data_IF_388694434216
#
_entry.id   IF_388694434216
#
_cell.length_a   1.000
_cell.length_b   1.000
_cell.length_c   1.000
_cell.angle_alpha   90.00
_cell.angle_beta   90.00
_cell.angle_gamma   90.00
#
_symmetry.space_group_name_H-M   'P 1'
#
loop_
_entity.id
_entity.type
_entity.pdbx_description
1 polymer ?
#
# COMPACT_ATOMS: atom_id res chain seq x y z
N UNK A 1 8.32 0.22 0.13
CA UNK A 1 9.31 0.94 1.11
C UNK A 1 8.01 1.93 1.72
N UNK A 2 8.75 2.40 2.74
CA UNK A 2 7.54 3.28 3.64
C UNK A 2 8.41 3.58 5.07
N UNK A 3 7.41 4.39 5.57
CA UNK A 3 8.52 4.55 7.04
C UNK A 3 8.20 3.77 8.15
N UNK A 4 7.99 3.56 9.12
CA UNK A 4 8.65 2.99 10.29
C UNK A 4 7.48 2.97 10.95
N UNK A 5 6.05 2.21 11.01
CA UNK A 5 4.85 2.16 11.83
C UNK A 5 5.06 3.29 13.03
N UNK A 6 6.09 3.30 13.93
CA UNK A 6 6.42 4.23 14.98
C UNK A 6 6.43 5.25 14.96
N UNK A 7 7.21 5.91 13.44
CA UNK A 7 7.99 7.08 13.28
C UNK A 7 7.24 8.09 13.40
N UNK A 8 6.94 9.37 13.66
CA UNK A 8 6.21 10.28 13.79
C UNK A 8 6.60 11.50 12.87
N UNK A 9 7.28 11.22 12.38
CA UNK A 9 7.84 11.88 10.82
C UNK A 9 8.80 11.32 9.86
N UNK A 10 9.32 11.72 8.73
CA UNK A 10 9.81 11.81 7.84
C UNK A 10 9.14 11.01 6.05
N UNK A 11 8.93 10.13 5.32
CA UNK A 11 8.32 10.27 3.92
C UNK A 11 6.81 9.44 4.55
N UNK A 12 5.61 10.17 3.90
CA UNK A 12 4.16 10.05 4.14
C UNK A 12 3.59 9.46 3.11
N UNK A 13 4.67 8.42 1.93
CA UNK A 13 4.08 7.60 1.20
C UNK A 13 5.14 6.23 0.58
N UNK A 14 4.21 5.45 -0.18
CA UNK A 14 5.00 3.55 -0.43
C UNK A 14 5.82 4.46 -1.54
N UNK A 15 6.45 3.38 -1.29
CA UNK A 15 7.48 3.68 -2.55
C UNK A 15 8.38 2.55 -3.39
N UNK A 16 8.11 2.21 -3.98
CA UNK A 16 8.70 0.83 -5.15
C UNK A 16 9.49 0.85 -5.57
N UNK A 17 10.86 0.15 -4.56
CA UNK A 17 12.07 0.40 -4.83
C UNK A 17 12.65 -0.84 -5.60
N UNK A 18 13.74 -0.13 -6.57
CA UNK A 18 14.66 -0.77 -7.52
C UNK A 18 15.13 -2.28 -6.94
N UNK A 19 15.22 -3.40 -6.93
CA UNK A 19 15.72 -4.67 -6.72
C UNK A 19 17.28 -4.86 -6.82
N UNK A 20 17.85 -3.52 -7.27
CA UNK A 20 19.20 -3.37 -7.78
C UNK A 20 19.89 -1.74 -7.47
N UNK A 21 19.61 -1.22 -5.95
CA UNK A 21 19.81 0.08 -5.71
C UNK A 21 21.18 0.22 -6.64
N UNK A 22 21.34 1.56 -6.83
CA UNK A 22 22.62 2.60 -7.30
C UNK A 22 23.26 3.51 -6.12
N UNK A 23 24.66 3.49 -5.78
CA UNK A 23 24.50 3.88 -4.65
C UNK A 23 25.62 5.33 -5.33
N UNK A 24 26.12 6.56 -4.90
CA UNK A 24 27.05 7.39 -5.28
C UNK A 24 27.97 6.75 -4.33
N UNK A 25 29.43 7.04 -4.23
CA UNK A 25 30.69 7.35 -3.85
C UNK A 25 30.49 7.83 -2.38
N UNK A 26 29.87 8.83 -2.32
CA UNK A 26 29.89 9.85 -1.64
C UNK A 26 28.52 9.59 -0.54
N UNK A 27 28.66 9.23 0.97
CA UNK A 27 27.32 9.26 1.62
C UNK A 27 27.47 10.62 2.95
N UNK A 28 26.23 11.07 2.42
CA UNK A 28 25.77 12.34 2.99
C UNK A 28 25.63 12.06 4.50
N UNK A 29 26.14 12.86 5.38
CA UNK A 29 26.09 12.88 6.73
C UNK A 29 25.23 14.41 7.25
N UNK A 30 24.87 14.13 8.35
CA UNK A 30 23.45 14.65 9.18
C UNK A 30 22.81 14.05 9.33
N UNK A 31 21.59 14.99 9.55
CA UNK A 31 19.68 14.94 9.96
C UNK A 31 19.61 14.16 8.28
N UNK A 32 19.03 12.93 9.13
CA UNK A 32 18.67 12.06 7.52
C UNK A 32 16.84 11.74 8.05
N UNK A 33 16.22 10.90 6.82
CA UNK A 33 15.19 10.05 7.18
C UNK A 33 15.45 8.48 6.66
N UNK A 34 14.77 8.01 6.92
CA UNK A 34 14.76 6.48 7.43
C UNK A 34 13.82 6.08 6.06
N UNK A 35 14.27 4.78 5.49
CA UNK A 35 13.64 4.07 4.93
C UNK A 35 13.49 2.61 4.83
N UNK A 36 11.83 2.39 5.60
CA UNK A 36 11.88 0.58 5.61
C UNK A 36 11.43 0.02 4.77
N UNK A 37 11.37 -1.39 4.49
CA UNK A 37 10.69 -2.29 4.12
C UNK A 37 9.65 -2.57 4.47
N UNK A 38 8.62 -2.59 3.56
CA UNK A 38 6.75 -3.09 3.58
C UNK A 38 6.56 -4.61 3.63
N UNK A 39 5.76 -4.79 4.76
CA UNK A 39 5.63 -6.55 4.71
C UNK A 39 3.71 -6.15 5.53
N UNK A 40 3.94 -7.99 5.36
CA UNK A 40 2.84 -8.21 5.27
C UNK A 40 2.46 -8.01 7.24
N UNK A 41 1.18 -7.71 7.65
CA UNK A 41 1.31 -8.36 9.32
C UNK A 41 -0.16 -8.49 9.22
N UNK A 42 0.02 -10.52 9.16
CA UNK A 42 -1.01 -10.96 8.90
C UNK A 42 -1.68 -11.24 10.54
N UNK A 43 -1.41 -10.62 11.21
CA UNK A 43 -2.04 -10.02 12.33
C UNK A 43 -3.31 -9.27 12.20
N UNK A 44 -3.28 -8.64 11.59
CA UNK A 44 -3.69 -7.44 11.23
C UNK A 44 -4.60 -7.57 10.08
N UNK A 45 -3.91 -7.78 8.66
CA UNK A 45 -4.86 -8.15 7.62
C UNK A 45 -4.12 -9.08 6.78
N UNK A 46 -4.41 -10.03 5.56
CA UNK A 46 -4.12 -11.42 4.54
C UNK A 46 -4.60 -10.30 3.51
N UNK A 47 -5.35 -9.42 2.87
CA UNK A 47 -6.12 -9.09 2.00
C UNK A 47 -6.63 -9.87 1.28
N UNK A 48 -7.23 -11.22 2.43
CA UNK A 48 -7.97 -11.88 1.31
C UNK A 48 -6.63 -13.39 1.01
N UNK A 49 -5.32 -13.69 1.39
CA UNK A 49 -5.14 -14.58 0.80
C UNK A 49 -4.45 -14.91 2.22
N UNK A 50 -4.56 -16.48 2.17
CA UNK A 50 -4.51 -17.39 4.05
C UNK A 50 -3.15 -17.49 4.02
N UNK A 51 -2.78 -17.83 2.51
CA UNK A 51 -0.74 -18.18 2.44
C UNK A 51 0.08 -17.19 2.58
N UNK A 52 -0.31 -15.89 2.96
CA UNK A 52 0.82 -15.05 3.71
C UNK A 52 0.92 -14.89 5.18
N UNK A 53 2.12 -14.78 5.29
CA UNK A 53 2.61 -14.97 6.68
C UNK A 53 3.15 -13.71 7.14
N UNK A 54 3.09 -13.65 8.47
CA UNK A 54 3.52 -12.57 8.90
C UNK A 54 4.93 -11.92 9.01
N UNK A 55 5.21 -10.75 8.13
CA UNK A 55 6.48 -10.37 7.95
C UNK A 55 6.88 -11.30 6.70
N UNK A 56 6.25 -11.59 5.84
CA UNK A 56 6.47 -11.67 4.46
C UNK A 56 6.65 -10.30 3.74
N UNK A 57 7.55 -10.20 2.90
CA UNK A 57 7.86 -8.92 1.94
C UNK A 57 6.46 -8.43 1.23
N UNK A 58 7.01 -6.78 1.05
CA UNK A 58 5.29 -6.77 -0.17
C UNK A 58 6.25 -6.58 -1.75
N UNK A 59 6.01 -7.16 -2.77
CA UNK A 59 6.53 -6.85 -3.66
C UNK A 59 6.23 -5.62 -4.24
N UNK A 60 6.24 -4.97 -5.33
CA UNK A 60 6.13 -3.79 -5.97
C UNK A 60 7.00 -4.25 -7.60
N UNK A 61 5.78 -3.55 -8.57
CA UNK A 61 5.95 -3.33 -9.66
C UNK A 61 6.02 -1.75 -10.15
N UNK A 62 6.39 -1.23 -11.09
CA UNK A 62 6.74 -0.01 -11.77
C UNK A 62 6.98 -0.52 -13.05
N UNK A 63 5.78 -0.31 -13.98
CA UNK A 63 5.15 -0.77 -15.23
C UNK A 63 4.87 0.43 -16.09
N UNK A 64 5.31 0.34 -17.43
CA UNK A 64 5.04 1.26 -18.59
C UNK A 64 3.55 0.64 -18.99
N UNK A 65 2.81 1.72 -19.06
CA UNK A 65 1.22 1.67 -19.88
C UNK A 65 1.65 1.93 -21.08
N UNK A 66 1.80 1.06 -22.37
CA UNK A 66 1.48 1.61 -23.90
C UNK A 66 0.33 1.88 -24.53
N UNK A 67 -0.57 1.58 -23.66
CA UNK A 67 -1.99 2.12 -23.95
C UNK A 67 -2.66 3.67 -23.71
N UNK A 68 -1.28 3.91 -22.59
CA UNK A 68 -1.75 5.21 -21.69
C UNK A 68 -0.78 6.06 -21.55
N UNK A 69 -1.11 7.24 -21.26
CA UNK A 69 0.06 8.36 -20.47
C UNK A 69 -0.80 8.97 -18.89
N UNK A 70 -1.92 8.59 -18.46
CA UNK A 70 -2.38 8.84 -17.84
C UNK A 70 -2.84 7.45 -16.56
N UNK A 71 -2.57 8.13 -15.54
CA UNK A 71 -2.98 7.33 -14.32
C UNK A 71 -4.38 7.44 -13.69
N UNK A 72 -5.03 6.32 -12.98
CA UNK A 72 -6.24 7.21 -12.13
C UNK A 72 -7.10 5.57 -11.03
N UNK A 73 -6.03 6.21 -10.04
CA UNK A 73 -7.00 4.81 -8.75
C UNK A 73 -8.57 5.46 -8.47
N UNK A 74 -9.36 5.13 -8.76
CA UNK A 74 -10.98 4.71 -7.97
C UNK A 74 -10.84 4.75 -6.86
N UNK A 75 -10.89 5.05 -5.28
CA UNK A 75 -11.40 4.25 -4.14
C UNK A 75 -13.37 3.91 -4.86
N UNK A 76 -13.23 3.03 -3.47
CA UNK A 76 -14.97 2.22 -3.72
C UNK A 76 -15.19 1.40 -5.16
N UNK A 77 -14.75 1.32 -5.84
CA UNK A 77 -15.07 0.85 -7.22
C UNK A 77 -14.10 -0.30 -7.50
N UNK A 78 -14.67 -1.04 -8.17
CA UNK A 78 -13.63 -2.44 -8.98
C UNK A 78 -14.14 -2.32 -10.48
N UNK A 79 -14.64 -1.18 -11.04
CA UNK A 79 -14.70 -1.01 -12.56
C UNK A 79 -14.46 0.35 -12.68
N UNK A 80 -13.51 0.61 -13.99
CA UNK A 80 -13.04 2.05 -14.45
C UNK A 80 -14.18 2.73 -15.19
N UNK A 81 -14.16 4.09 -15.38
CA UNK A 81 -14.50 5.30 -15.84
C UNK A 81 -14.81 4.48 -17.35
N UNK A 82 -15.76 5.23 -18.32
CA UNK A 82 -15.83 4.66 -19.52
C UNK A 82 -14.69 5.57 -20.33
N UNK A 83 -14.23 4.49 -21.27
CA UNK A 83 -12.82 4.63 -22.39
C UNK A 83 -11.58 4.53 -21.48
N UNK A 84 -11.40 3.82 -20.33
CA UNK A 84 -10.55 3.12 -19.41
C UNK A 84 -10.01 2.26 -19.34
N UNK A 85 -9.07 2.24 -19.31
CA UNK A 85 -8.42 0.40 -19.18
C UNK A 85 -7.67 -0.24 -17.72
N UNK A 86 -8.79 -0.87 -17.24
CA UNK A 86 -8.54 -1.96 -15.86
C UNK A 86 -7.21 -2.30 -16.12
N UNK A 87 -6.05 -1.89 -14.86
CA UNK A 87 -4.91 -2.63 -14.91
C UNK A 87 -5.20 -3.37 -13.85
N UNK A 88 -5.76 -3.33 -13.12
CA UNK A 88 -5.66 -4.19 -11.20
C UNK A 88 -6.99 -3.64 -10.53
N UNK A 89 -7.55 -4.35 -9.43
CA UNK A 89 -8.71 -4.61 -8.73
C UNK A 89 -7.86 -4.88 -7.61
N UNK A 90 -8.53 -4.23 -6.10
CA UNK A 90 -8.58 -5.14 -4.88
C UNK A 90 -9.00 -3.79 -3.81
N UNK A 91 -7.98 -3.38 -2.78
CA UNK A 91 -8.45 -2.93 -1.46
C UNK A 91 -7.98 -2.13 -1.25
N UNK A 92 -8.19 -0.63 -0.77
CA UNK A 92 -7.43 0.53 -0.53
C UNK A 92 -7.12 0.18 0.73
N UNK A 93 -5.99 0.90 1.11
CA UNK A 93 -4.66 0.67 1.89
C UNK A 93 -4.07 1.57 2.45
N UNK A 94 -4.15 2.20 3.92
CA UNK A 94 -3.02 2.89 4.55
C UNK A 94 -2.64 2.19 5.89
N UNK A 95 -1.51 3.27 6.42
CA UNK A 95 -1.54 3.11 7.98
C UNK A 95 -2.44 2.28 8.60
N UNK A 96 -1.78 1.55 9.91
CA UNK A 96 -2.87 1.50 10.91
C UNK A 96 -3.14 2.27 11.56
N UNK A 97 -5.01 2.85 11.61
CA UNK A 97 -5.90 4.15 12.61
C UNK A 97 -5.68 4.18 13.89
N UNK A 98 -5.07 3.11 14.27
CA UNK A 98 -4.76 3.01 16.21
C UNK A 98 -3.28 3.79 16.46
N UNK A 99 -3.71 4.30 17.89
CA UNK A 99 -3.00 4.87 18.55
C UNK A 99 -1.60 4.44 18.45
N UNK A 100 -1.24 2.89 18.75
CA UNK A 100 0.00 2.42 18.69
C UNK A 100 0.82 2.62 17.69
N UNK A 101 0.40 3.36 16.14
CA UNK A 101 1.08 3.62 14.95
C UNK A 101 1.33 5.30 15.29
N UNK A 102 2.52 5.61 15.50
CA UNK A 102 2.80 7.37 15.07
C UNK A 102 2.50 7.71 12.99
N UNK A 103 3.46 6.63 12.45
CA UNK A 103 3.31 6.51 11.05
C UNK A 103 2.10 7.27 10.32
N UNK A 104 1.83 7.86 9.52
CA UNK A 104 0.99 7.78 8.21
C UNK A 104 1.43 8.20 7.37
N UNK A 105 0.56 7.60 6.05
CA UNK A 105 1.27 7.29 4.84
C UNK A 105 -0.31 7.38 3.77
N UNK A 106 -0.44 7.59 2.50
CA UNK A 106 -1.11 8.23 1.61
C UNK A 106 -2.14 6.99 1.21
N UNK A 107 -3.11 6.51 0.56
CA UNK A 107 -3.82 5.55 0.85
C UNK A 107 -3.45 5.21 -0.54
N UNK A 108 -3.14 3.44 -0.77
CA UNK A 108 -2.90 2.66 -2.22
C UNK A 108 -4.11 1.65 -2.41
N UNK A 109 -3.75 1.14 -3.44
CA UNK A 109 -4.76 0.10 -3.90
C UNK A 109 -3.88 -1.06 -4.15
N UNK A 110 -4.20 -1.74 -3.07
CA UNK A 110 -3.50 -2.90 -2.89
C UNK A 110 -4.11 -4.32 -3.79
N UNK A 111 -3.52 -4.94 -4.39
CA UNK A 111 -4.17 -5.89 -5.31
C UNK A 111 -4.91 -6.95 -4.77
N UNK A 112 -6.27 -7.11 -5.24
CA UNK A 112 -6.73 -8.35 -4.56
C UNK A 112 -6.33 -9.89 -4.57
N UNK A 113 -5.31 -10.51 -5.31
CA UNK A 113 -4.39 -11.37 -5.20
C UNK A 113 -3.30 -10.68 -4.89
N UNK A 114 -2.92 -10.74 -3.04
CA UNK A 114 -1.72 -10.15 -2.97
C UNK A 114 -0.56 -11.38 -3.13
N UNK A 115 0.64 -11.69 -2.99
CA UNK A 115 1.45 -12.23 -3.34
C UNK A 115 2.53 -12.03 -2.32
N UNK A 116 3.36 -13.13 -1.96
CA UNK A 116 4.24 -12.51 -0.69
C UNK A 116 5.95 -12.09 -1.18
N UNK A 117 6.16 -11.10 -1.50
CA UNK A 117 7.77 -10.97 -2.14
C UNK A 117 8.99 -12.26 -1.55
N UNK A 118 10.05 -11.98 -2.65
CA UNK A 118 10.87 -13.03 -2.78
C UNK A 118 12.03 -12.20 -1.26
N UNK A 119 12.67 -12.88 -0.72
CA UNK A 119 13.75 -12.44 0.36
C UNK A 119 13.70 -13.46 1.41
N UNK A 120 14.48 -12.63 2.39
CA UNK A 120 13.90 -13.08 4.03
C UNK A 120 12.80 -12.53 4.25
N UNK A 121 12.00 -13.98 5.23
CA UNK A 121 11.38 -13.87 6.02
C UNK A 121 11.77 -12.87 7.35
N UNK A 122 11.18 -11.63 7.77
CA UNK A 122 11.22 -11.06 9.11
C UNK A 122 10.15 -10.44 9.21
N UNK A 123 9.72 -10.57 10.56
CA UNK A 123 8.63 -9.06 11.08
C UNK A 123 9.62 -8.22 11.86
N UNK A 124 10.11 -7.17 10.65
CA UNK A 124 10.48 -6.07 11.00
C UNK A 124 10.04 -4.66 11.43
N UNK A 125 8.45 -4.84 11.49
CA UNK A 125 7.87 -3.59 11.71
C UNK A 125 8.14 -2.22 10.78
N UNK A 126 8.24 -2.80 9.31
CA UNK A 126 8.78 -1.56 8.64
C UNK A 126 7.66 -0.53 8.20
N UNK A 127 7.03 -0.22 6.94
CA UNK A 127 5.93 0.14 5.98
C UNK A 127 4.56 -1.09 6.33
N UNK A 128 3.82 -0.35 7.11
CA UNK A 128 2.37 -1.44 7.33
C UNK A 128 1.33 -1.14 6.84
N UNK A 129 0.76 -1.39 5.27
CA UNK A 129 -0.13 -1.22 4.76
C UNK A 129 -1.49 -2.24 5.49
N UNK A 130 -2.50 -1.67 6.03
CA UNK A 130 -3.51 -2.23 6.68
C UNK A 130 -5.16 -1.69 5.53
N UNK A 131 -6.01 -2.72 5.41
CA UNK A 131 -7.19 -2.27 4.55
C UNK A 131 -8.37 -1.09 5.39
N UNK A 132 -8.22 -0.26 4.61
CA UNK A 132 -9.53 0.68 4.92
C UNK A 132 -10.59 0.13 4.69
N UNK A 133 -11.66 0.31 6.27
CA UNK A 133 -12.80 -0.08 6.20
C UNK A 133 -13.62 1.18 6.36
N UNK A 134 -15.08 1.20 6.03
CA UNK A 134 -15.72 2.47 5.94
C UNK A 134 -16.52 2.32 7.17
N UNK A 135 -16.34 3.91 7.73
CA UNK A 135 -17.22 4.24 8.81
C UNK A 135 -18.38 4.78 8.22
N UNK A 136 -19.22 4.68 9.00
CA UNK A 136 -20.60 5.56 8.84
C UNK A 136 -20.62 6.96 9.44
N UNK A 137 -21.17 7.78 8.81
CA UNK A 137 -21.33 9.29 9.23
C UNK A 137 -21.46 10.34 8.09
N UNK A 138 -20.85 11.05 7.71
CA UNK A 138 -20.44 11.85 6.41
C UNK A 138 -20.20 10.48 5.70
N UNK A 139 -19.54 9.88 5.45
CA UNK A 139 -19.76 8.94 4.49
C UNK A 139 -21.08 7.91 4.40
N UNK A 140 -21.99 8.25 3.62
CA UNK A 140 -22.98 7.61 3.50
C UNK A 140 -23.26 6.11 2.94
N UNK A 141 -24.70 5.52 4.44
CA UNK A 141 -24.85 4.26 5.00
C UNK A 141 -26.49 4.30 4.40
N UNK A 142 -27.02 3.11 3.34
CA UNK A 142 -26.57 1.80 3.21
C UNK A 142 -25.29 1.88 1.88
N UNK A 143 -25.26 3.06 1.17
CA UNK A 143 -24.39 2.35 -0.01
C UNK A 143 -23.03 2.00 0.34
N UNK A 144 -22.14 2.79 1.51
CA UNK A 144 -21.00 1.77 2.30
C UNK A 144 -21.80 1.17 3.43
N UNK A 145 -21.05 0.06 3.39
CA UNK A 145 -21.53 -0.92 4.60
C UNK A 145 -20.36 -0.76 5.23
N UNK A 146 -21.13 -0.61 6.94
CA UNK A 146 -19.87 -0.16 7.85
C UNK A 146 -19.26 -1.44 8.10
N UNK A 147 -17.84 -1.12 8.51
CA UNK A 147 -16.54 -1.72 8.98
C UNK A 147 -16.63 -2.98 7.34
N UNK A 148 -16.96 -2.56 6.56
CA UNK A 148 -16.62 -3.14 5.12
C UNK A 148 -15.23 -2.87 4.27
N UNK A 149 -14.15 -3.59 4.01
CA UNK A 149 -12.76 -3.26 3.27
C UNK A 149 -13.44 -2.04 2.18
N UNK A 150 -13.07 -0.70 1.94
CA UNK A 150 -13.03 -0.55 0.70
C UNK A 150 -12.30 -0.74 -0.44
N UNK A 151 -12.83 -1.13 -1.38
CA UNK A 151 -12.54 -1.36 -2.70
C UNK A 151 -11.52 -0.14 -3.51
N UNK A 152 -11.24 -0.63 -4.69
CA UNK A 152 -10.20 0.39 -5.46
C UNK A 152 -10.25 -0.17 -6.79
N UNK A 153 -9.73 0.35 -7.66
CA UNK A 153 -9.48 0.28 -8.81
C UNK A 153 -8.51 0.76 -9.91
N UNK A 154 -7.66 0.53 -10.53
CA UNK A 154 -6.30 1.19 -10.89
C UNK A 154 -6.87 1.18 -12.56
N UNK A 155 -6.52 2.53 -12.98
CA UNK A 155 -7.20 2.33 -14.67
C UNK A 155 -6.11 3.10 -15.11
N UNK A 156 -5.84 2.76 -16.36
CA UNK A 156 -5.06 3.76 -17.36
C UNK A 156 -5.76 4.42 -18.80
N UNK A 157 -5.77 5.38 -19.26
CA UNK A 157 -6.30 6.16 -20.56
C UNK A 157 -4.50 6.67 -21.72
#
# INVERSE_FOLDING_TARGET
GGNFWRSSGGGASYLCMHPEPQFRRQTIKGLHGKLYGGEYDVGGSNFGNSNLKNGDNIPCAVCQSHRGSQELMIPGRITCVQGWTRQYTGYLATEYYGRSHASSSGYICMDSRPIAGKGVHRNDNGALPYPVKATCGALPCPKYRKDKSITCVVCTK
#
